data_IF_787386405991
#
_entry.id   IF_787386405991
#
_cell.length_a   1.000
_cell.length_b   1.000
_cell.length_c   1.000
_cell.angle_alpha   90.00
_cell.angle_beta   90.00
_cell.angle_gamma   90.00
#
_symmetry.space_group_name_H-M   'P 1'
#
loop_
_entity.id
_entity.type
_entity.pdbx_description
1 polymer ?
#
# COMPACT_ATOMS: atom_id res chain seq x y z
N UNK A 1 40.99 6.34 1.96
CA UNK A 1 39.94 6.49 0.95
C UNK A 1 39.11 5.51 1.02
N UNK A 2 37.88 5.36 0.90
CA UNK A 2 37.01 4.32 1.01
C UNK A 2 37.15 3.53 0.03
N UNK A 3 37.13 1.81 0.40
CA UNK A 3 37.48 0.49 -0.50
C UNK A 3 36.59 0.83 -2.12
N UNK A 4 37.01 0.94 -3.03
CA UNK A 4 35.96 1.11 -3.85
C UNK A 4 35.20 -0.37 -4.20
N UNK A 5 35.67 -1.27 -4.29
CA UNK A 5 34.46 -2.45 -4.35
C UNK A 5 33.47 -2.23 -3.21
N UNK A 6 33.68 -1.99 -1.81
CA UNK A 6 32.35 -1.47 -1.09
C UNK A 6 31.55 -0.47 -1.55
N UNK A 7 32.39 0.60 -2.03
CA UNK A 7 31.52 1.80 -3.03
C UNK A 7 30.63 0.71 -4.04
N UNK A 8 31.15 -0.06 -5.18
CA UNK A 8 30.16 -0.53 -5.45
C UNK A 8 29.58 -1.59 -5.42
N UNK A 9 29.48 -2.35 -4.19
CA UNK A 9 28.68 -3.22 -3.56
C UNK A 9 27.58 -2.11 -2.85
N UNK A 10 27.49 -1.48 -2.32
CA UNK A 10 26.88 -0.21 -1.91
C UNK A 10 25.80 0.46 -3.01
N UNK A 11 26.41 1.01 -4.09
CA UNK A 11 25.73 0.83 -5.33
C UNK A 11 24.93 0.45 -5.47
N UNK A 12 25.16 -0.95 -5.65
CA UNK A 12 24.38 -2.30 -6.06
C UNK A 12 22.97 -2.48 -5.39
N UNK A 13 23.47 -2.37 -3.66
CA UNK A 13 22.33 -2.50 -2.96
C UNK A 13 21.52 -1.27 -2.67
N UNK A 14 21.52 0.22 -2.93
CA UNK A 14 21.13 1.10 -3.00
C UNK A 14 20.20 0.56 -4.64
N UNK A 15 20.77 0.30 -5.69
CA UNK A 15 20.20 0.79 -7.11
C UNK A 15 18.78 -0.83 -6.98
N UNK A 16 19.37 -1.62 -6.42
CA UNK A 16 18.39 -3.08 -6.61
C UNK A 16 17.89 -4.01 -5.16
N UNK A 17 18.58 -3.48 -3.56
CA UNK A 17 18.55 -4.13 -2.57
C UNK A 17 17.15 -3.13 -1.99
N UNK A 18 16.17 -2.14 -2.26
CA UNK A 18 14.85 -1.66 -2.25
C UNK A 18 14.27 -1.67 -2.59
N UNK A 19 13.42 -2.81 -3.91
CA UNK A 19 12.59 -2.21 -5.07
C UNK A 19 11.35 -2.68 -3.67
N UNK A 20 11.26 -3.10 -2.50
CA UNK A 20 10.19 -2.62 -1.42
C UNK A 20 10.15 -1.58 -1.21
N UNK A 21 11.04 -0.74 -0.78
CA UNK A 21 10.92 0.89 -0.06
C UNK A 21 10.82 1.58 -1.24
N UNK A 22 10.90 1.11 -2.67
CA UNK A 22 10.53 2.17 -4.03
C UNK A 22 9.12 1.69 -4.28
N UNK A 23 8.53 0.73 -4.13
CA UNK A 23 7.41 0.19 -4.90
C UNK A 23 6.39 0.10 -3.84
N UNK A 24 6.43 1.70 -3.36
CA UNK A 24 5.17 1.97 -2.20
C UNK A 24 3.42 1.34 -2.65
N UNK A 25 4.05 0.47 -3.29
CA UNK A 25 2.56 -0.03 -4.15
C UNK A 25 3.04 -2.02 -3.81
N UNK A 26 2.44 -2.33 -2.45
CA UNK A 26 2.05 -3.42 -2.56
C UNK A 26 1.58 -4.65 -3.16
N UNK A 27 1.47 -5.64 -4.02
CA UNK A 27 0.90 -6.42 -4.88
C UNK A 27 -0.13 -7.18 -3.53
N UNK A 28 -1.30 -7.14 -3.83
CA UNK A 28 -2.32 -7.67 -3.05
C UNK A 28 -2.40 -9.15 -4.01
N UNK A 29 -2.45 -10.42 -3.35
CA UNK A 29 -2.99 -11.98 -4.61
C UNK A 29 -3.72 -12.47 -2.94
N UNK A 30 -4.63 -12.73 -4.15
CA UNK A 30 -5.54 -14.25 -3.25
C UNK A 30 -5.50 -14.79 -3.81
N UNK A 31 -4.82 -16.49 -3.31
CA UNK A 31 -4.40 -17.58 -4.30
C UNK A 31 -5.96 -18.83 -4.02
N UNK A 32 -6.22 -19.53 -5.57
CA UNK A 32 -7.16 -19.80 -5.92
C UNK A 32 -8.62 -18.73 -5.62
N UNK A 33 -9.37 -19.53 -5.24
CA UNK A 33 -11.00 -18.77 -4.85
C UNK A 33 -10.74 -18.06 -3.39
N UNK A 34 -10.04 -17.84 -3.13
CA UNK A 34 -9.84 -17.66 -1.44
C UNK A 34 -10.28 -15.97 -1.24
N UNK A 35 -11.43 -15.64 -0.85
CA UNK A 35 -11.52 -14.01 -0.03
C UNK A 35 -10.62 -13.48 0.65
N UNK A 36 -9.30 -14.34 0.96
CA UNK A 36 -8.15 -13.23 1.32
C UNK A 36 -7.31 -12.49 0.71
N UNK A 37 -6.45 -11.43 1.37
CA UNK A 37 -5.43 -10.62 0.64
C UNK A 37 -4.14 -11.10 1.55
N UNK A 38 -3.23 -11.26 0.54
CA UNK A 38 -1.64 -11.16 0.93
C UNK A 38 -1.25 -10.03 0.73
N UNK A 39 -0.18 -9.75 0.94
CA UNK A 39 0.78 -8.42 0.19
C UNK A 39 1.95 -9.14 0.43
N UNK A 40 2.21 -9.16 -0.89
CA UNK A 40 3.27 -9.79 -1.32
C UNK A 40 4.53 -8.55 -1.96
N UNK A 41 5.86 -8.87 -2.27
CA UNK A 41 6.75 -8.17 -3.03
C UNK A 41 6.62 -8.72 -4.38
N UNK A 42 7.37 -7.64 -5.32
CA UNK A 42 7.31 -7.22 -6.45
C UNK A 42 9.01 -7.94 -6.71
N UNK A 43 9.52 -8.59 -6.83
CA UNK A 43 11.07 -8.73 -6.65
C UNK A 43 11.51 -8.46 -8.25
N UNK A 44 10.78 -8.92 -9.51
CA UNK A 44 11.19 -8.45 -10.69
C UNK A 44 10.29 -9.23 -11.71
N UNK A 45 10.41 -8.78 -12.84
CA UNK A 45 9.67 -9.05 -14.02
C UNK A 45 11.12 -9.57 -14.96
N UNK A 46 11.02 -10.63 -15.51
CA UNK A 46 11.59 -11.90 -16.88
C UNK A 46 10.70 -11.42 -17.88
N UNK A 47 10.87 -10.58 -18.61
CA UNK A 47 10.50 -10.09 -19.95
C UNK A 47 10.06 -10.84 -20.85
N UNK A 48 11.23 -11.86 -21.15
CA UNK A 48 11.57 -12.54 -21.90
C UNK A 48 10.89 -13.99 -21.64
N UNK A 49 10.73 -14.35 -20.74
CA UNK A 49 10.03 -15.57 -20.17
C UNK A 49 8.88 -14.80 -19.99
N UNK A 50 7.94 -13.70 -20.23
CA UNK A 50 7.26 -13.19 -19.16
C UNK A 50 6.72 -13.82 -18.21
N UNK A 51 7.18 -13.55 -17.21
CA UNK A 51 6.98 -13.67 -15.79
C UNK A 51 7.40 -12.98 -14.71
N UNK A 52 6.50 -12.80 -13.85
CA UNK A 52 6.22 -12.11 -12.28
C UNK A 52 7.05 -12.49 -11.47
N UNK A 53 8.08 -12.14 -10.44
CA UNK A 53 8.72 -13.11 -9.50
C UNK A 53 8.51 -11.80 -8.08
N UNK A 54 7.49 -13.05 -7.45
CA UNK A 54 6.74 -12.12 -6.16
C UNK A 54 7.47 -13.06 -4.64
N UNK A 55 7.46 -12.76 -4.03
CA UNK A 55 7.55 -13.47 -2.64
C UNK A 55 6.29 -14.11 -2.57
N UNK A 56 6.76 -15.40 -1.60
CA UNK A 56 5.50 -16.27 -1.46
C UNK A 56 4.29 -15.18 -0.20
N UNK A 57 3.09 -15.56 -0.41
CA UNK A 57 2.19 -14.94 0.28
C UNK A 57 2.19 -15.64 1.79
N UNK A 58 2.20 -14.73 2.86
CA UNK A 58 2.60 -15.15 4.29
C UNK A 58 1.30 -13.86 5.56
N UNK A 59 1.38 -14.91 6.14
CA UNK A 59 0.71 -13.80 6.81
C UNK A 59 0.95 -12.77 7.57
N UNK A 60 0.41 -11.71 8.33
CA UNK A 60 1.06 -10.49 8.99
C UNK A 60 2.70 -11.51 10.21
N UNK A 61 2.08 -12.39 10.64
CA UNK A 61 3.39 -12.87 11.68
C UNK A 61 4.23 -14.00 10.77
N UNK A 62 4.37 -13.32 9.39
CA UNK A 62 5.06 -14.18 8.51
C UNK A 62 4.83 -15.77 8.32
N UNK A 63 4.01 -16.48 8.92
CA UNK A 63 3.46 -17.45 8.74
C UNK A 63 3.45 -17.73 7.00
N UNK A 64 4.04 -18.45 5.75
CA UNK A 64 3.39 -18.90 5.21
C UNK A 64 2.23 -19.52 4.22
N UNK A 65 1.86 -18.79 3.38
CA UNK A 65 0.35 -19.31 3.10
C UNK A 65 0.47 -20.52 2.02
N UNK A 66 0.05 -21.75 2.06
CA UNK A 66 -0.15 -23.08 1.16
C UNK A 66 -0.46 -22.70 0.00
N UNK A 67 0.47 -22.30 -1.34
CA UNK A 67 0.18 -22.07 -2.63
C UNK A 67 0.75 -23.59 -3.60
N UNK A 68 0.43 -23.86 -4.60
CA UNK A 68 0.51 -25.02 -5.62
C UNK A 68 0.93 -24.59 -6.89
N UNK A 69 1.75 -25.15 -7.38
CA UNK A 69 2.12 -24.99 -9.07
C UNK A 69 0.62 -24.96 -9.42
N UNK A 70 0.59 -24.20 -10.93
CA UNK A 70 -0.71 -24.27 -11.66
C UNK A 70 -1.93 -24.04 -10.72
N UNK A 71 -1.76 -23.15 -9.45
CA UNK A 71 -2.88 -22.69 -9.07
C UNK A 71 -2.72 -21.06 -9.35
N UNK A 72 -3.93 -20.25 -9.80
CA UNK A 72 -4.14 -18.96 -9.90
C UNK A 72 -3.94 -18.17 -9.02
N UNK A 73 -3.59 -17.28 -9.07
CA UNK A 73 -3.49 -15.94 -7.95
C UNK A 73 -4.23 -15.48 -8.79
N UNK A 74 -5.33 -14.45 -7.89
CA UNK A 74 -5.90 -12.54 -8.29
C UNK A 74 -4.90 -11.49 -7.66
N UNK A 75 -4.39 -11.37 -8.18
CA UNK A 75 -2.80 -10.04 -7.90
C UNK A 75 -3.92 -8.65 -8.63
N UNK A 76 -3.86 -7.74 -7.35
CA UNK A 76 -4.18 -6.70 -7.03
C UNK A 76 -3.49 -5.50 -6.53
N UNK A 77 -3.53 -3.98 -7.58
CA UNK A 77 -2.14 -3.13 -6.82
C UNK A 77 -3.38 -1.99 -6.78
N UNK A 78 -3.24 -0.83 -6.55
CA UNK A 78 -3.37 0.15 -6.32
C UNK A 78 -2.26 1.46 -6.78
N UNK A 79 -2.72 1.86 -7.62
CA UNK A 79 -2.06 3.73 -7.98
C UNK A 79 -2.12 4.54 -8.20
N UNK A 80 -1.87 5.20 -7.44
CA UNK A 80 -2.93 7.07 -7.19
C UNK A 80 -4.54 6.97 -6.78
N UNK A 81 -4.80 6.97 -8.18
CA UNK A 81 -6.50 7.00 -8.34
C UNK A 81 -7.16 5.86 -9.06
N UNK A 82 -6.17 5.10 -9.21
CA UNK A 82 -6.36 3.86 -10.11
C UNK A 82 -6.20 2.17 -9.41
N UNK A 83 -7.28 1.58 -9.64
CA UNK A 83 -7.15 0.00 -9.19
C UNK A 83 -6.85 -1.21 -10.54
N UNK A 84 -6.24 -1.81 -9.69
CA UNK A 84 -5.84 -2.68 -11.18
C UNK A 84 -5.89 -3.88 -10.89
N UNK A 85 -6.46 -5.24 -11.57
CA UNK A 85 -6.61 -6.78 -11.18
C UNK A 85 -6.40 -7.84 -12.42
N UNK A 86 -5.71 -8.44 -12.09
CA UNK A 86 -4.86 -9.58 -12.96
C UNK A 86 -5.35 -10.68 -12.28
N UNK A 87 -5.27 -11.69 -13.31
CA UNK A 87 -5.14 -13.52 -13.02
C UNK A 87 -4.09 -13.49 -12.92
N UNK A 88 -3.23 -14.56 -12.50
CA UNK A 88 -1.61 -15.19 -12.91
C UNK A 88 -1.51 -16.59 -12.48
N UNK A 89 -1.15 -17.28 -13.21
CA UNK A 89 -0.71 -18.81 -12.81
C UNK A 89 0.28 -18.85 -12.00
N UNK A 90 0.61 -19.75 -11.16
CA UNK A 90 1.95 -19.90 -10.73
C UNK A 90 2.55 -21.39 -11.49
N UNK A 91 3.77 -20.99 -12.18
CA UNK A 91 4.27 -22.10 -12.91
C UNK A 91 5.47 -22.78 -12.25
N UNK A 92 6.06 -21.70 -11.05
CA UNK A 92 7.28 -22.70 -10.58
C UNK A 92 7.21 -21.90 -8.98
N UNK A 93 7.62 -22.54 -7.96
CA UNK A 93 7.89 -22.43 -6.32
C UNK A 93 9.20 -22.68 -6.37
N UNK A 94 10.05 -21.40 -5.76
CA UNK A 94 11.54 -21.64 -5.12
C UNK A 94 11.74 -21.89 -3.94
N UNK A 95 11.73 -22.62 -3.17
CA UNK A 95 11.60 -22.85 -1.32
C UNK A 95 13.21 -21.73 -0.76
N UNK A 96 14.14 -21.61 -1.26
CA UNK A 96 16.03 -21.14 -1.47
C UNK A 96 16.09 -20.12 -1.73
N UNK A 97 16.67 -19.43 -1.23
CA UNK A 97 16.78 -19.05 0.16
C UNK A 97 16.01 -18.57 0.97
N UNK A 98 14.78 -17.94 -0.20
CA UNK A 98 13.44 -17.24 0.34
C UNK A 98 12.70 -17.98 -0.24
N UNK A 99 11.07 -18.20 0.00
CA UNK A 99 10.70 -18.98 -0.87
C UNK A 99 9.38 -17.77 -1.96
N UNK A 100 9.76 -17.83 -2.70
CA UNK A 100 9.79 -17.22 -4.71
C UNK A 100 8.55 -17.52 -5.28
N UNK A 101 7.93 -16.89 -5.56
CA UNK A 101 6.67 -17.58 -6.57
C UNK A 101 7.54 -16.75 -8.54
N UNK A 102 7.23 -17.81 -9.60
CA UNK A 102 7.47 -17.47 -10.84
C UNK A 102 6.08 -17.78 -10.84
N UNK A 103 5.15 -15.91 -11.76
CA UNK A 103 3.65 -16.18 -11.95
C UNK A 103 3.70 -16.14 -13.63
N UNK A 104 3.04 -16.16 -14.40
CA UNK A 104 2.35 -15.56 -15.62
C UNK A 104 2.20 -14.51 -16.01
N UNK A 105 3.17 -13.68 -16.35
CA UNK A 105 2.77 -12.05 -16.86
C UNK A 105 1.21 -11.97 -17.79
N UNK A 106 0.44 -11.31 -17.07
CA UNK A 106 -0.90 -11.38 -17.62
C UNK A 106 -0.11 -10.65 -19.41
N UNK A 107 -1.76 -10.82 -19.98
CA UNK A 107 -1.65 -10.23 -21.47
C UNK A 107 -2.74 -9.04 -21.27
N UNK A 108 -3.37 -9.24 -20.21
CA UNK A 108 -4.66 -8.08 -19.88
C UNK A 108 -4.57 -8.06 -18.32
N UNK A 109 -4.74 -6.70 -18.06
CA UNK A 109 -4.70 -6.07 -17.03
C UNK A 109 -5.97 -5.23 -16.74
N UNK A 110 -6.43 -5.51 -15.95
CA UNK A 110 -8.37 -4.92 -15.65
C UNK A 110 -7.84 -3.52 -14.70
N UNK A 111 -8.13 -2.62 -15.22
CA UNK A 111 -8.11 -1.06 -14.53
C UNK A 111 -9.94 -0.80 -14.30
N UNK A 112 -9.47 -0.12 -13.21
CA UNK A 112 -10.54 0.59 -12.55
C UNK A 112 -10.05 2.40 -11.93
N UNK A 113 -10.90 3.42 -12.27
CA UNK A 113 -11.11 4.69 -11.56
C UNK A 113 -11.55 4.86 -10.10
N UNK A 114 -10.91 4.49 -9.31
CA UNK A 114 -11.72 4.35 -8.10
C UNK A 114 -11.58 5.61 -6.95
N UNK A 115 -11.08 6.94 -7.49
CA UNK A 115 -10.78 8.23 -6.88
C UNK A 115 -10.33 9.01 -8.05
N UNK A 116 -11.26 10.40 -8.04
CA UNK A 116 -11.37 11.06 -8.95
C UNK A 116 -10.12 11.86 -8.71
N UNK A 117 -9.66 12.21 -7.83
CA UNK A 117 -8.04 12.96 -7.12
C UNK A 117 -7.02 12.30 -6.51
N UNK A 118 -5.87 12.50 -6.91
CA UNK A 118 -5.06 11.80 -6.13
C UNK A 118 -4.81 12.28 -4.62
N UNK A 119 -4.37 11.25 -3.14
CA UNK A 119 -3.79 11.73 -2.25
C UNK A 119 -2.97 11.52 -2.01
N UNK A 120 -1.85 12.94 -1.37
CA UNK A 120 -1.02 12.85 -0.85
C UNK A 120 -0.93 12.34 1.07
N UNK A 121 0.13 11.45 0.59
CA UNK A 121 0.34 10.86 1.77
C UNK A 121 0.87 12.07 2.84
N UNK A 122 0.44 12.50 4.20
CA UNK A 122 0.41 13.70 5.30
C UNK A 122 0.23 12.92 6.37
N UNK A 123 1.36 12.48 6.91
CA UNK A 123 1.34 12.32 8.40
C UNK A 123 1.95 13.64 9.43
N UNK A 124 0.42 14.54 9.85
CA UNK A 124 0.63 15.12 10.57
C UNK A 124 -0.59 15.12 12.00
N UNK A 125 -0.06 15.83 12.93
CA UNK A 125 -0.89 15.83 14.20
C UNK A 125 -1.87 16.80 13.73
N UNK A 126 -3.10 16.43 13.93
CA UNK A 126 -4.63 17.25 13.58
C UNK A 126 -5.59 17.06 14.77
N UNK A 127 -6.35 18.14 14.82
CA UNK A 127 -6.98 18.31 16.11
C UNK A 127 -8.43 18.22 15.44
N UNK A 128 -9.68 17.33 15.85
CA UNK A 128 -11.25 17.33 15.49
C UNK A 128 -11.12 18.43 16.32
N UNK A 129 -11.87 19.63 16.39
CA UNK A 129 -11.92 20.67 17.34
C UNK A 129 -13.95 20.90 17.17
N UNK A 130 -14.82 19.97 16.40
CA UNK A 130 -16.08 20.03 16.44
C UNK A 130 -16.43 18.77 16.04
N UNK A 131 -17.55 17.72 16.66
CA UNK A 131 -18.42 18.66 17.61
C UNK A 131 -17.97 18.25 19.26
N UNK A 132 -16.85 17.22 18.96
CA UNK A 132 -16.15 16.99 19.86
C UNK A 132 -14.54 17.09 19.40
N UNK A 133 -13.64 18.48 20.84
CA UNK A 133 -12.43 18.40 21.15
C UNK A 133 -11.55 16.85 20.98
N UNK A 134 -10.77 16.59 19.89
CA UNK A 134 -10.41 15.20 20.04
C UNK A 134 -8.96 15.39 19.02
N UNK A 135 -7.85 14.31 19.82
CA UNK A 135 -6.38 14.72 18.78
C UNK A 135 -6.50 13.60 18.08
N UNK A 136 -5.66 13.92 16.77
CA UNK A 136 -6.30 12.88 15.41
C UNK A 136 -5.11 12.63 14.89
N UNK A 137 -4.49 11.38 13.77
CA UNK A 137 -3.89 12.52 13.04
C UNK A 137 -4.15 12.14 11.40
N UNK A 138 -3.79 13.63 11.07
CA UNK A 138 -4.11 13.62 9.57
C UNK A 138 -3.01 12.25 8.54
N UNK A 139 -3.55 11.59 7.88
CA UNK A 139 -2.72 10.40 7.04
C UNK A 139 -2.83 10.85 5.64
N UNK A 140 -4.01 10.93 5.15
CA UNK A 140 -3.78 11.68 3.94
C UNK A 140 -4.65 12.50 3.94
N UNK A 141 -4.54 13.57 2.11
CA UNK A 141 -5.32 14.56 2.11
C UNK A 141 -5.16 14.72 0.69
N UNK A 142 -6.62 14.82 -0.01
CA UNK A 142 -6.81 15.41 -1.19
C UNK A 142 -7.41 16.68 -1.62
N UNK A 143 -7.72 17.42 -2.60
CA UNK A 143 -8.24 18.53 -2.96
C UNK A 143 -10.07 18.17 -2.38
N UNK A 144 -10.58 17.06 -2.43
CA UNK A 144 -11.46 17.07 -2.10
C UNK A 144 -12.26 16.21 -0.60
N UNK A 145 -10.68 15.57 -0.10
CA UNK A 145 -11.38 15.74 1.29
C UNK A 145 -10.13 14.84 1.86
N UNK A 146 -10.23 14.38 2.86
CA UNK A 146 -8.81 13.79 3.68
C UNK A 146 -9.35 12.36 4.49
N UNK A 147 -8.03 11.73 5.08
CA UNK A 147 -8.35 10.51 5.65
C UNK A 147 -7.44 11.07 7.45
N UNK A 148 -8.59 10.63 7.97
CA UNK A 148 -7.93 11.03 9.52
C UNK A 148 -8.08 9.26 10.50
N UNK A 149 -7.01 9.62 11.38
CA UNK A 149 -6.67 8.14 12.37
C UNK A 149 -6.97 9.09 13.34
N UNK A 150 -8.22 8.43 14.74
CA UNK A 150 -8.14 8.44 15.66
C UNK A 150 -7.82 7.31 16.65
N UNK A 151 -8.17 7.58 18.03
CA UNK A 151 -7.81 6.58 19.22
C UNK A 151 -9.83 6.09 18.80
N UNK A 152 -9.94 4.72 19.23
CA UNK A 152 -10.88 3.92 19.28
C UNK A 152 -12.05 4.96 20.21
N UNK A 153 -12.01 5.16 20.82
CA UNK A 153 -13.04 5.91 21.88
C UNK A 153 -13.40 7.08 21.62
N UNK A 154 -13.24 7.85 20.52
CA UNK A 154 -13.48 8.94 19.57
C UNK A 154 -14.44 8.52 18.73
N UNK A 155 -15.85 8.67 18.71
CA UNK A 155 -16.93 8.39 18.19
C UNK A 155 -17.10 9.38 16.80
N UNK A 156 -16.95 8.69 15.72
CA UNK A 156 -17.15 9.51 14.36
C UNK A 156 -18.39 8.44 13.70
N UNK A 157 -19.58 9.39 14.01
CA UNK A 157 -20.47 8.49 12.76
C UNK A 157 -20.33 8.87 11.37
N UNK A 158 -20.91 8.14 10.35
CA UNK A 158 -20.85 8.39 8.94
C UNK A 158 -21.96 9.71 8.95
N UNK A 159 -21.49 10.53 8.08
CA UNK A 159 -21.99 11.61 7.60
C UNK A 159 -22.26 13.11 8.87
N UNK A 160 -21.32 12.70 10.01
CA UNK A 160 -21.69 13.48 11.35
C UNK A 160 -20.24 14.56 10.36
N UNK A 161 -20.92 15.85 10.75
CA UNK A 161 -20.14 17.24 10.31
C UNK A 161 -19.00 17.35 11.31
N UNK A 162 -17.53 17.72 10.76
CA UNK A 162 -16.60 17.60 11.34
C UNK A 162 -15.76 18.86 11.21
N UNK A 163 -15.13 19.76 12.61
CA UNK A 163 -13.71 20.68 12.11
C UNK A 163 -12.58 20.22 12.03
N UNK A 164 -11.82 19.57 11.11
CA UNK A 164 -10.80 19.39 11.49
C UNK A 164 -9.38 20.49 10.97
N UNK A 165 -8.44 20.54 11.58
CA UNK A 165 -7.39 21.57 12.24
C UNK A 165 -6.08 21.09 12.47
N UNK A 166 -4.97 21.35 10.98
CA UNK A 166 -4.09 20.77 11.04
C UNK A 166 -3.23 22.06 10.58
N UNK A 167 -1.35 22.16 11.57
CA UNK A 167 -0.59 22.81 11.04
C UNK A 167 0.46 22.08 10.23
N UNK A 168 0.41 21.71 9.43
CA UNK A 168 1.67 21.63 8.57
C UNK A 168 2.51 22.39 8.27
N UNK A 169 4.08 22.45 8.08
CA UNK A 169 5.15 23.00 8.42
C UNK A 169 5.85 22.59 6.39
N UNK A 170 6.19 23.74 5.86
CA UNK A 170 6.20 23.61 4.33
C UNK A 170 6.85 24.94 3.92
N UNK A 171 8.00 24.36 3.84
CA UNK A 171 9.10 24.87 3.15
C UNK A 171 9.44 26.90 4.21
N UNK A 172 9.90 25.93 5.34
CA UNK A 172 10.27 27.30 6.36
C UNK A 172 9.16 27.95 7.18
N UNK A 173 7.63 27.51 6.93
CA UNK A 173 6.77 28.12 7.37
C UNK A 173 5.79 27.39 8.01
N UNK A 174 5.16 27.57 9.72
CA UNK A 174 3.42 27.03 9.27
C UNK A 174 2.28 27.46 9.14
N UNK A 175 1.77 26.95 8.21
CA UNK A 175 0.22 27.06 7.69
C UNK A 175 -0.97 26.39 8.78
N UNK A 176 -2.02 26.98 8.47
CA UNK A 176 -2.70 26.80 9.84
C UNK A 176 -3.79 26.05 8.41
N UNK A 177 -4.19 25.05 8.58
CA UNK A 177 -5.14 24.33 7.46
C UNK A 177 -6.65 23.87 8.73
N UNK A 178 -7.51 24.25 7.95
CA UNK A 178 -8.99 24.22 8.77
C UNK A 178 -10.30 23.55 7.89
N UNK A 179 -10.01 22.40 7.63
CA UNK A 179 -11.27 21.99 6.80
C UNK A 179 -12.57 21.46 7.57
N UNK A 180 -13.61 21.74 6.91
CA UNK A 180 -15.21 21.42 7.44
C UNK A 180 -15.56 20.50 6.37
N UNK A 181 -15.32 19.68 7.04
CA UNK A 181 -16.07 18.18 6.27
C UNK A 181 -16.76 17.20 6.92
N UNK A 182 -17.99 16.18 6.11
CA UNK A 182 -18.47 15.71 6.81
C UNK A 182 -17.74 13.78 6.58
N UNK A 183 -17.96 12.97 7.78
CA UNK A 183 -17.05 11.65 7.70
C UNK A 183 -17.99 10.79 6.76
N UNK A 184 -17.03 10.38 5.50
CA UNK A 184 -18.14 9.40 4.74
C UNK A 184 -17.83 7.81 4.97
N UNK A 185 -16.94 7.62 5.93
CA UNK A 185 -16.82 6.30 6.04
C UNK A 185 -15.85 5.59 7.15
N UNK A 186 -16.22 4.87 7.78
CA UNK A 186 -15.12 4.85 8.96
C UNK A 186 -14.28 2.99 8.73
N UNK A 187 -12.86 2.93 8.74
CA UNK A 187 -12.46 1.57 8.13
C UNK A 187 -11.58 1.37 9.87
N UNK A 188 -12.83 0.37 10.96
CA UNK A 188 -11.97 -0.19 11.79
C UNK A 188 -11.60 -1.02 11.48
N UNK A 189 -10.04 -1.16 11.56
CA UNK A 189 -9.55 -2.73 11.36
C UNK A 189 -11.18 -3.90 11.49
N UNK A 190 -10.96 -4.74 10.69
CA UNK A 190 -11.50 -5.88 10.66
C UNK A 190 -9.93 -6.86 10.57
N UNK A 191 -10.89 -7.47 11.72
CA UNK A 191 -9.65 -8.88 12.70
C UNK A 191 -10.56 -10.05 11.69
#
# INVERSE_FOLDING_TARGET
MKDPRRVALETLIRDYGDIGARSRLGLLVSPGDSKANYKVDVVGVIRQKRFLVLTAPATDDGSLIAVSKGQTLVCRWFSATTAFQFRATIVRILFEPIPLLHVELPEVIERQTVRGEPRALATLRALINAPLAAESVLVDISISGARIAVNEDVPLKKSQAIELLARPHLLHRDYELTLHCRVTGNTANND
#
